data_IF_794909477563
#
_entry.id   IF_794909477563
#
_cell.length_a   1.000
_cell.length_b   1.000
_cell.length_c   1.000
_cell.angle_alpha   90.00
_cell.angle_beta   90.00
_cell.angle_gamma   90.00
#
_symmetry.space_group_name_H-M   'P 1'
#
loop_
_entity.id
_entity.type
_entity.pdbx_description
1 polymer ?
#
# COMPACT_ATOMS: atom_id res chain seq x y z
N UNK A 1 -12.00 -0.18 -11.70
CA UNK A 1 -10.87 -0.08 -10.85
C UNK A 1 -10.81 1.26 -10.56
N UNK A 2 -10.77 1.20 -9.24
CA UNK A 2 -9.80 2.31 -8.75
C UNK A 2 -8.36 2.84 -7.83
N UNK A 3 -8.17 3.42 -8.81
CA UNK A 3 -6.68 4.09 -8.32
C UNK A 3 -5.88 4.77 -7.40
N UNK A 4 -5.31 4.57 -6.46
CA UNK A 4 -4.97 5.48 -5.14
C UNK A 4 -3.55 5.81 -6.04
N UNK A 5 -3.41 7.30 -5.28
CA UNK A 5 -2.26 8.17 -5.92
C UNK A 5 -1.22 7.91 -3.91
N UNK A 6 0.09 7.56 -4.49
CA UNK A 6 0.85 6.86 -3.13
C UNK A 6 2.20 8.01 -3.62
N UNK A 7 3.13 8.39 -2.53
CA UNK A 7 3.91 9.17 -2.75
C UNK A 7 5.16 8.26 -2.08
N UNK A 8 6.56 8.40 -3.09
CA UNK A 8 7.44 7.81 -2.90
C UNK A 8 8.26 7.80 -1.57
N UNK A 9 8.93 7.22 -0.70
CA UNK A 9 9.56 7.51 0.37
C UNK A 9 10.52 7.69 0.89
N UNK A 10 11.79 7.42 -0.94
CA UNK A 10 12.86 8.18 -0.72
C UNK A 10 12.96 9.62 -1.90
N UNK A 11 11.84 9.58 -2.73
CA UNK A 11 11.62 10.83 -3.01
C UNK A 11 10.52 12.10 -3.74
N UNK A 12 9.72 11.10 -2.87
CA UNK A 12 7.91 11.87 -3.01
C UNK A 12 7.66 11.47 -3.88
N UNK A 13 8.31 11.83 -5.27
CA UNK A 13 7.49 11.53 -6.55
C UNK A 13 6.15 10.55 -6.35
N UNK A 14 4.83 11.12 -6.87
CA UNK A 14 3.66 10.10 -6.86
C UNK A 14 3.78 9.12 -7.62
N UNK A 15 3.14 8.47 -7.32
CA UNK A 15 2.48 7.05 -8.39
C UNK A 15 1.59 6.75 -8.00
N UNK A 16 0.71 6.04 -8.82
CA UNK A 16 -0.49 4.98 -8.91
C UNK A 16 -0.30 3.58 -8.43
N UNK A 17 -1.04 3.22 -7.91
CA UNK A 17 -1.64 1.47 -7.89
C UNK A 17 -2.92 1.37 -7.43
N UNK A 18 -3.36 -0.01 -8.01
CA UNK A 18 -4.67 -0.68 -7.88
C UNK A 18 -4.44 -0.83 -6.65
N UNK A 19 -5.44 -0.87 -6.17
CA UNK A 19 -5.63 -1.93 -4.54
C UNK A 19 -5.72 -3.38 -5.06
N UNK A 20 -5.40 -4.60 -4.31
CA UNK A 20 -6.45 -5.45 -4.27
C UNK A 20 -7.44 -5.15 -4.07
N UNK A 21 -8.69 -6.46 -4.38
CA UNK A 21 -9.97 -6.20 -4.39
C UNK A 21 -10.19 -6.22 -2.79
N UNK A 22 -11.01 -5.25 -2.22
CA UNK A 22 -11.49 -5.18 -0.99
C UNK A 22 -10.68 -5.06 0.18
N UNK A 23 -9.78 -4.37 0.23
CA UNK A 23 -8.36 -4.12 1.12
C UNK A 23 -8.54 -2.38 1.55
N UNK A 24 -8.35 -2.16 2.75
CA UNK A 24 -8.16 -0.59 3.23
C UNK A 24 -6.86 -0.44 3.37
N UNK A 25 -6.27 0.58 2.74
CA UNK A 25 -4.93 1.03 3.12
C UNK A 25 -4.43 2.03 3.84
N UNK A 26 -3.55 1.92 5.24
CA UNK A 26 -2.53 2.93 5.23
C UNK A 26 -1.45 2.46 4.28
N UNK A 27 -0.53 3.54 2.97
CA UNK A 27 0.46 2.86 2.37
C UNK A 27 2.00 3.05 3.42
N UNK A 28 2.77 2.48 3.34
CA UNK A 28 4.15 2.70 3.85
C UNK A 28 4.31 2.11 5.95
N UNK A 29 3.43 1.97 6.15
CA UNK A 29 3.43 1.90 7.51
C UNK A 29 2.48 0.09 7.42
N UNK A 30 3.89 -0.68 8.16
CA UNK A 30 3.15 -2.09 8.70
C UNK A 30 3.41 -1.41 10.25
N UNK A 31 1.72 -1.84 10.53
CA UNK A 31 1.41 -1.78 12.07
C UNK A 31 2.22 -3.26 12.92
N UNK A 32 2.12 -2.55 13.91
CA UNK A 32 3.64 -3.96 15.22
C UNK A 32 2.10 -4.49 15.23
N UNK A 33 1.12 -4.17 15.03
CA UNK A 33 -0.34 -5.32 15.73
C UNK A 33 -1.73 -5.32 14.50
N UNK A 34 -1.22 -5.42 13.63
CA UNK A 34 -2.43 -5.07 12.19
C UNK A 34 -3.51 -6.05 12.88
N UNK A 35 -4.44 -5.20 12.25
CA UNK A 35 -6.19 -5.72 12.41
C UNK A 35 -6.44 -6.91 12.07
N UNK A 36 -5.66 -7.84 11.11
CA UNK A 36 -5.83 -8.97 10.51
C UNK A 36 -4.66 -9.44 9.31
N UNK A 37 -5.32 -10.27 8.74
CA UNK A 37 -4.77 -10.56 6.92
C UNK A 37 -4.19 -9.77 6.40
N UNK A 38 -2.93 -9.06 6.32
CA UNK A 38 -2.71 -8.10 5.12
C UNK A 38 -1.70 -9.29 3.96
N UNK A 39 -1.85 -7.99 2.65
CA UNK A 39 -1.12 -8.67 1.61
C UNK A 39 0.12 -7.61 1.74
N UNK A 40 0.63 -7.75 1.03
CA UNK A 40 2.08 -6.80 0.52
C UNK A 40 2.83 -6.80 -0.80
N UNK A 41 2.41 -5.63 -0.84
CA UNK A 41 3.13 -5.57 -2.58
C UNK A 41 4.03 -4.47 -2.62
N UNK A 42 5.15 -4.58 -3.78
CA UNK A 42 6.13 -3.94 -3.88
C UNK A 42 5.66 -3.03 -5.38
N UNK A 43 5.96 -1.92 -5.17
CA UNK A 43 6.40 -1.01 -6.42
C UNK A 43 7.33 -0.32 -6.30
N UNK A 44 8.21 -0.64 -7.69
CA UNK A 44 9.22 0.31 -7.99
C UNK A 44 8.50 1.89 -8.00
N UNK A 45 9.07 2.83 -7.63
CA UNK A 45 9.61 4.21 -8.06
C UNK A 45 9.86 4.62 -9.70
N UNK A 46 9.21 4.91 -10.71
CA UNK A 46 9.85 5.55 -11.61
C UNK A 46 11.11 6.41 -11.82
N UNK A 47 10.77 7.47 -10.61
CA UNK A 47 11.51 8.66 -10.94
C UNK A 47 12.85 8.21 -10.35
N UNK A 48 13.02 7.50 -9.21
CA UNK A 48 13.71 7.43 -8.16
C UNK A 48 14.70 5.50 -8.13
N UNK A 49 14.00 4.91 -8.94
CA UNK A 49 14.16 3.16 -8.89
C UNK A 49 14.00 2.52 -7.58
N UNK A 50 13.76 3.37 -6.42
CA UNK A 50 12.83 3.20 -5.09
C UNK A 50 11.70 2.02 -4.72
N UNK A 51 12.57 0.76 -4.44
CA UNK A 51 11.33 -0.31 -4.00
C UNK A 51 10.26 -0.22 -3.12
N UNK A 52 9.16 0.41 -3.14
CA UNK A 52 8.03 0.88 -2.19
C UNK A 52 7.16 -0.43 -1.73
N UNK A 53 7.22 -0.48 -0.58
CA UNK A 53 6.91 -1.61 0.32
C UNK A 53 5.10 -0.92 0.40
N UNK A 54 4.36 -1.92 0.63
CA UNK A 54 2.76 -1.11 0.46
C UNK A 54 1.91 -2.24 1.42
N UNK A 55 0.94 -2.23 2.20
CA UNK A 55 0.48 -3.20 2.99
C UNK A 55 -0.70 -2.72 2.92
N UNK A 56 -1.54 -4.00 2.35
CA UNK A 56 -2.64 -4.01 2.69
C UNK A 56 -3.94 -4.39 3.36
N UNK A 57 -4.45 -3.90 3.99
CA UNK A 57 -5.44 -4.45 5.36
C UNK A 57 -6.44 -4.94 4.81
N UNK A 58 -6.70 -6.34 5.24
CA UNK A 58 -8.55 -6.74 4.61
C UNK A 58 -9.25 -5.72 6.10
N UNK A 59 -9.86 -5.60 5.69
CA UNK A 59 -11.33 -4.78 7.26
C UNK A 59 -11.35 -6.27 7.74
N UNK A 60 -11.30 -6.49 9.37
CA UNK A 60 -11.87 -7.70 10.22
C UNK A 60 -13.08 -7.36 9.62
N UNK A 61 -14.01 -8.29 9.26
CA UNK A 61 -15.34 -8.90 8.96
C UNK A 61 -16.09 -8.99 10.20
N UNK A 62 -16.34 -7.45 10.59
CA UNK A 62 -17.44 -7.55 12.22
C UNK A 62 -18.26 -8.93 12.18
N UNK A 63 -18.24 -9.64 12.84
CA UNK A 63 -19.30 -10.69 12.67
C UNK A 63 -20.12 -9.77 13.98
#
# INVERSE_FOLDING_TARGET
MSSIALGCLKCGSSYEVIPPDGVYTEAHSKPNDPPGDFVEMKKECFSCKNKNTIYWYKPEAKQ
#
